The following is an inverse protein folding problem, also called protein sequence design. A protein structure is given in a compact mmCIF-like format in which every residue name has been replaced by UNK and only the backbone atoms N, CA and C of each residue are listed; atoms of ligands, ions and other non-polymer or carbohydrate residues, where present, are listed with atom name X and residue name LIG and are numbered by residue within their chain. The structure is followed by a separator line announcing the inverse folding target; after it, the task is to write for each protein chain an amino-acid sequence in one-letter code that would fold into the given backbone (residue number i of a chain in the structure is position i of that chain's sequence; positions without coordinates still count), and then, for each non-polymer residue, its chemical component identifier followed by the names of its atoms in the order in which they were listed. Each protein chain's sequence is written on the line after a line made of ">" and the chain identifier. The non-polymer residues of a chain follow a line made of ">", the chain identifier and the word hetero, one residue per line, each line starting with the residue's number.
data_IF_767829421354
#
_entry.id   IF_767829421354
#
_cell.length_a   1.000
_cell.length_b   1.000
_cell.length_c   1.000
_cell.angle_alpha   90.00
_cell.angle_beta   90.00
_cell.angle_gamma   90.00
#
_symmetry.space_group_name_H-M   'P 1'
#
loop_
_entity.id
_entity.type
_entity.pdbx_description
1 polymer ?
#
# COMPACT_ATOMS: atom_id res chain seq x y z
N UNK A 1 20.77 -61.96 -15.43
CA UNK A 1 20.15 -61.80 -14.03
C UNK A 1 20.92 -60.71 -13.38
N UNK A 2 20.82 -59.70 -12.77
CA UNK A 2 22.06 -58.59 -12.29
C UNK A 2 21.15 -58.29 -11.27
N UNK A 3 22.29 -58.32 -9.82
CA UNK A 3 22.12 -57.87 -8.83
C UNK A 3 21.75 -56.24 -8.51
N UNK A 4 21.28 -55.55 -7.49
CA UNK A 4 20.57 -54.58 -7.32
C UNK A 4 21.46 -53.57 -7.29
N UNK A 5 21.68 -52.34 -7.48
CA UNK A 5 22.12 -51.27 -6.54
C UNK A 5 22.07 -50.62 -5.17
N UNK A 6 22.77 -50.57 -4.24
CA UNK A 6 22.52 -49.67 -3.48
C UNK A 6 22.48 -48.48 -3.24
N UNK A 7 20.71 -47.65 -3.15
CA UNK A 7 20.23 -46.39 -2.96
C UNK A 7 21.09 -46.09 -2.01
N UNK A 8 22.03 -45.46 -1.72
CA UNK A 8 22.17 -44.49 -0.16
C UNK A 8 21.43 -43.44 -0.55
N UNK A 9 20.31 -43.83 0.44
CA UNK A 9 19.36 -42.49 0.73
C UNK A 9 19.91 -41.86 1.96
N UNK A 10 21.02 -40.66 1.66
CA UNK A 10 21.50 -39.46 2.66
C UNK A 10 20.31 -38.81 3.08
N UNK A 11 19.64 -39.33 4.38
CA UNK A 11 18.96 -38.59 4.89
C UNK A 11 19.76 -37.26 5.49
N UNK A 12 19.07 -36.36 4.80
CA UNK A 12 19.80 -35.06 5.24
C UNK A 12 18.83 -34.27 6.20
N UNK A 13 19.22 -33.70 7.31
CA UNK A 13 18.60 -33.07 8.43
C UNK A 13 17.73 -31.82 8.52
N UNK A 14 16.75 -32.26 8.62
CA UNK A 14 15.67 -31.32 8.75
C UNK A 14 16.70 -29.92 10.03
N UNK A 15 16.00 -28.78 9.38
CA UNK A 15 16.56 -27.86 10.33
C UNK A 15 15.93 -27.63 11.47
N UNK A 16 15.98 -28.36 12.58
CA UNK A 16 15.22 -27.67 13.60
C UNK A 16 15.34 -26.18 14.33
N UNK A 17 14.10 -25.74 14.15
CA UNK A 17 13.44 -24.57 14.48
C UNK A 17 14.14 -24.36 16.06
N UNK A 18 14.69 -23.06 16.00
CA UNK A 18 15.26 -22.45 17.42
C UNK A 18 14.24 -22.31 18.22
N UNK A 19 14.58 -23.56 19.28
CA UNK A 19 13.68 -23.94 20.38
C UNK A 19 13.27 -23.08 21.15
N UNK A 20 14.20 -21.45 21.74
CA UNK A 20 13.63 -20.48 22.10
C UNK A 20 12.20 -19.22 21.31
N UNK A 21 12.03 -19.74 20.33
CA UNK A 21 10.86 -19.39 19.01
C UNK A 21 9.97 -20.17 19.54
N UNK A 22 9.90 -21.05 19.45
CA UNK A 22 9.18 -22.37 19.93
C UNK A 22 8.39 -22.14 21.60
N UNK A 23 9.26 -22.23 22.05
CA UNK A 23 8.97 -21.68 23.88
C UNK A 23 8.03 -20.30 23.70
N UNK A 24 8.60 -19.22 23.42
CA UNK A 24 8.01 -18.06 23.24
C UNK A 24 6.62 -18.18 22.53
N UNK A 25 6.20 -18.85 21.77
CA UNK A 25 4.85 -19.16 20.85
C UNK A 25 3.60 -19.71 21.80
N UNK A 26 4.41 -21.13 22.23
CA UNK A 26 4.12 -21.63 23.30
C UNK A 26 3.32 -20.79 24.82
N UNK A 27 4.39 -20.12 24.97
CA UNK A 27 4.02 -19.46 26.53
C UNK A 27 3.18 -17.72 25.67
N UNK A 28 3.56 -17.55 24.91
CA UNK A 28 2.10 -16.74 24.11
C UNK A 28 0.75 -16.93 24.04
N UNK A 29 0.89 -18.27 23.60
CA UNK A 29 -0.05 -19.04 23.45
C UNK A 29 -1.32 -19.29 24.75
N UNK A 30 -0.16 -20.33 25.25
CA UNK A 30 -0.71 -20.40 26.93
C UNK A 30 -0.91 -19.10 27.49
N UNK A 31 -0.49 -17.96 27.84
CA UNK A 31 -1.05 -16.78 28.13
C UNK A 31 -2.35 -16.18 28.02
N UNK A 32 -2.28 -16.15 26.43
CA UNK A 32 -3.78 -15.71 25.62
C UNK A 32 -4.93 -16.48 25.97
N UNK A 33 -4.53 -18.37 26.59
CA UNK A 33 -5.70 -18.83 26.55
C UNK A 33 -6.09 -18.90 27.64
N UNK A 34 -4.91 -18.41 28.75
CA UNK A 34 -5.24 -18.35 30.25
C UNK A 34 -5.88 -17.54 30.84
N UNK A 35 -5.77 -16.08 29.72
CA UNK A 35 -6.30 -14.61 29.89
C UNK A 35 -7.88 -14.93 29.36
N UNK A 36 -8.02 -15.58 28.62
CA UNK A 36 -9.52 -15.44 28.12
C UNK A 36 -10.18 -16.59 29.12
N UNK A 37 -9.67 -17.87 29.59
CA UNK A 37 -10.52 -18.68 30.46
C UNK A 37 -10.69 -17.50 32.08
N UNK A 38 -9.70 -16.98 32.26
CA UNK A 38 -9.96 -16.22 33.53
C UNK A 38 -10.59 -15.23 33.16
N UNK A 39 -10.78 -14.40 31.60
CA UNK A 39 -11.77 -13.42 31.74
C UNK A 39 -13.27 -14.16 31.66
N UNK A 40 -13.60 -15.28 31.22
CA UNK A 40 -14.91 -15.78 30.95
C UNK A 40 -15.23 -15.67 32.80
N UNK A 41 -14.12 -16.73 33.70
CA UNK A 41 -14.41 -16.82 34.93
C UNK A 41 -14.61 -15.26 35.78
N UNK A 42 -14.12 -14.45 35.75
CA UNK A 42 -13.72 -12.75 36.35
C UNK A 42 -15.96 -12.08 35.98
N UNK A 43 -15.84 -12.35 34.25
CA UNK A 43 -16.94 -11.88 34.66
C UNK A 43 -18.21 -12.42 34.87
N UNK A 44 -18.00 -13.45 34.85
CA UNK A 44 -19.35 -14.38 35.97
C UNK A 44 -19.33 -14.20 37.24
N UNK A 45 -18.30 -13.49 37.89
CA UNK A 45 -17.95 -13.40 39.12
C UNK A 45 -18.38 -11.92 39.45
N UNK A 46 -18.01 -10.91 38.81
CA UNK A 46 -18.13 -9.61 38.44
C UNK A 46 -19.92 -8.95 38.22
N UNK A 47 -20.70 -10.22 37.38
CA UNK A 47 -22.61 -9.68 37.27
C UNK A 47 -22.93 -10.49 37.89
N UNK A 48 -22.56 -11.52 38.84
CA UNK A 48 -23.19 -11.67 40.65
C UNK A 48 -22.80 -10.80 41.44
N UNK A 49 -21.71 -10.06 41.50
CA UNK A 49 -21.39 -9.31 42.72
C UNK A 49 -22.33 -8.16 41.93
N UNK A 50 -22.51 -7.83 41.31
CA UNK A 50 -23.31 -6.15 40.70
C UNK A 50 -25.13 -6.79 40.72
N UNK A 51 -25.49 -7.79 40.83
CA UNK A 51 -26.40 -8.72 41.01
C UNK A 51 -26.63 -9.54 41.67
N UNK A 52 -26.16 -9.61 43.35
CA UNK A 52 -26.08 -10.55 44.07
C UNK A 52 -27.32 -11.92 43.90
N UNK A 53 -28.54 -11.05 44.12
CA UNK A 53 -29.75 -11.83 44.42
C UNK A 53 -30.37 -12.44 42.82
N UNK A 54 -29.37 -12.30 42.09
CA UNK A 54 -30.00 -13.01 40.42
C UNK A 54 -28.95 -13.35 39.24
N UNK A 55 -29.10 -14.62 39.59
CA UNK A 55 -27.81 -15.09 38.03
C UNK A 55 -28.48 -14.95 36.97
N UNK A 56 -29.90 -14.52 36.76
CA UNK A 56 -30.82 -13.94 35.26
C UNK A 56 -29.06 -13.19 34.86
N UNK A 57 -28.32 -12.06 34.55
CA UNK A 57 -27.22 -11.40 34.68
C UNK A 57 -25.94 -11.80 33.75
N UNK A 58 -25.93 -12.89 34.82
CA UNK A 58 -24.72 -13.88 34.09
C UNK A 58 -24.97 -15.19 33.26
N UNK A 59 -26.25 -15.76 33.46
CA UNK A 59 -27.23 -16.47 32.44
C UNK A 59 -27.82 -15.45 31.04
N UNK A 60 -28.12 -14.69 30.86
CA UNK A 60 -28.17 -13.58 29.96
C UNK A 60 -26.66 -13.48 28.99
N UNK A 61 -25.62 -12.94 30.20
CA UNK A 61 -24.38 -12.93 29.53
C UNK A 61 -23.99 -14.00 28.36
N UNK A 62 -24.23 -15.37 29.37
CA UNK A 62 -23.74 -16.68 28.72
C UNK A 62 -24.36 -16.84 27.85
N UNK A 63 -25.48 -16.74 27.74
CA UNK A 63 -26.67 -16.93 26.60
C UNK A 63 -26.31 -16.15 25.30
N UNK A 64 -25.86 -14.79 25.23
CA UNK A 64 -25.65 -14.09 24.47
C UNK A 64 -24.16 -14.25 23.91
N UNK A 65 -23.45 -14.53 24.60
CA UNK A 65 -22.05 -15.24 24.31
C UNK A 65 -22.04 -16.46 23.19
N UNK A 66 -23.10 -16.92 24.01
CA UNK A 66 -23.47 -18.37 23.03
C UNK A 66 -24.18 -18.53 21.79
N UNK A 67 -24.79 -16.71 21.53
CA UNK A 67 -25.93 -16.96 20.43
C UNK A 67 -25.38 -15.66 19.41
N UNK A 68 -24.11 -15.02 20.11
CA UNK A 68 -23.65 -14.38 19.13
C UNK A 68 -23.07 -15.29 17.80
N UNK A 69 -24.02 -15.77 16.76
CA UNK A 69 -23.69 -16.30 15.16
C UNK A 69 -22.82 -15.04 14.70
N UNK A 70 -21.97 -15.66 13.85
CA UNK A 70 -20.64 -15.29 13.12
C UNK A 70 -21.36 -13.95 12.27
N UNK A 71 -22.56 -13.66 11.66
CA UNK A 71 -23.13 -12.51 11.15
C UNK A 71 -23.49 -11.39 12.07
N UNK A 72 -24.23 -12.01 13.45
CA UNK A 72 -23.67 -10.47 14.74
C UNK A 72 -22.56 -9.85 15.01
N UNK A 73 -21.44 -11.45 15.26
CA UNK A 73 -20.05 -10.25 15.61
C UNK A 73 -19.60 -9.46 14.13
N UNK A 74 -19.76 -9.94 13.21
CA UNK A 74 -19.22 -9.18 12.23
C UNK A 74 -20.32 -7.62 12.50
N UNK A 75 -21.73 -7.65 12.67
CA UNK A 75 -22.61 -6.28 12.49
C UNK A 75 -21.51 -5.74 13.95
N UNK A 76 -21.87 -6.01 15.53
CA UNK A 76 -21.81 -5.28 16.23
C UNK A 76 -20.53 -4.72 15.69
N UNK A 77 -19.44 -5.35 15.15
CA UNK A 77 -18.40 -4.90 14.78
C UNK A 77 -18.09 -3.99 14.44
N UNK A 78 -18.85 -3.72 13.11
CA UNK A 78 -19.32 -2.45 12.00
C UNK A 78 -19.88 -1.39 12.80
N UNK A 79 -20.76 -1.62 14.08
CA UNK A 79 -21.79 -0.40 14.39
C UNK A 79 -20.79 -0.11 15.43
N UNK A 80 -19.60 -0.63 16.22
CA UNK A 80 -18.67 0.02 17.01
C UNK A 80 -17.81 0.61 16.44
N UNK A 81 -17.31 0.37 15.28
CA UNK A 81 -16.35 1.31 14.36
C UNK A 81 -17.10 2.07 13.61
N UNK A 82 -18.40 2.25 13.10
CA UNK A 82 -19.27 3.54 12.92
C UNK A 82 -19.44 4.61 13.57
N UNK A 83 -19.45 4.11 14.97
CA UNK A 83 -20.07 4.89 16.02
C UNK A 83 -18.71 5.63 16.12
N UNK A 84 -17.43 5.04 16.49
CA UNK A 84 -16.04 5.07 16.64
C UNK A 84 -15.52 6.46 15.81
N UNK A 85 -16.01 6.68 14.31
CA UNK A 85 -15.96 7.28 13.49
C UNK A 85 -16.59 8.48 13.57
N UNK A 86 -18.17 8.42 13.86
CA UNK A 86 -18.94 9.54 14.11
C UNK A 86 -19.06 10.61 14.81
N UNK A 87 -18.22 9.57 16.42
CA UNK A 87 -18.12 10.41 17.44
C UNK A 87 -16.89 11.54 17.08
N UNK A 88 -15.98 10.60 16.57
CA UNK A 88 -14.43 11.15 16.05
C UNK A 88 -14.90 12.37 15.55
N UNK A 89 -15.03 12.29 14.05
CA UNK A 89 -15.96 13.18 13.37
C UNK A 89 -16.53 14.31 14.20
N UNK A 90 -17.47 14.38 14.67
CA UNK A 90 -18.62 14.96 15.29
C UNK A 90 -17.93 15.68 16.15
N UNK A 91 -16.82 15.37 17.05
CA UNK A 91 -16.05 15.69 17.92
C UNK A 91 -14.76 17.16 17.20
N UNK A 92 -14.35 16.59 16.12
CA UNK A 92 -13.74 17.29 15.07
C UNK A 92 -14.32 18.60 14.68
N UNK A 93 -15.42 18.21 14.10
CA UNK A 93 -16.05 19.10 13.23
C UNK A 93 -16.99 19.93 14.37
N UNK A 94 -17.11 20.31 15.97
CA UNK A 94 -17.50 20.43 16.86
C UNK A 94 -16.33 21.54 17.71
N UNK A 95 -15.32 21.49 16.87
CA UNK A 95 -14.06 21.86 17.36
C UNK A 95 -13.86 22.93 16.50
N UNK A 96 -13.97 22.54 14.95
CA UNK A 96 -13.68 23.53 13.74
C UNK A 96 -14.84 24.56 13.77
N UNK A 97 -15.71 24.19 14.56
CA UNK A 97 -17.28 25.20 14.63
C UNK A 97 -17.07 26.36 15.81
N UNK A 98 -16.49 26.08 16.61
CA UNK A 98 -16.50 27.00 17.74
C UNK A 98 -14.82 26.85 17.57
N UNK A 99 -13.80 27.77 17.21
CA UNK A 99 -12.54 27.67 17.01
C UNK A 99 -12.43 28.75 18.81
N UNK A 100 -13.03 29.51 19.33
CA UNK A 100 -12.82 30.28 20.38
C UNK A 100 -13.23 29.35 22.02
N UNK A 101 -13.53 27.74 21.42
CA UNK A 101 -13.84 27.12 22.84
C UNK A 101 -12.49 27.20 24.07
N UNK A 102 -11.33 27.35 23.21
CA UNK A 102 -10.38 27.04 23.72
C UNK A 102 -10.51 28.56 24.78
N UNK A 103 -10.68 29.65 24.66
CA UNK A 103 -10.66 30.60 25.60
C UNK A 103 -11.95 30.97 26.52
N UNK A 104 -13.00 30.10 25.76
CA UNK A 104 -14.20 29.97 26.62
C UNK A 104 -14.31 29.27 27.17
N UNK A 105 -14.08 28.00 27.57
CA UNK A 105 -14.03 26.63 28.09
C UNK A 105 -12.63 25.69 27.68
N UNK A 106 -11.97 25.77 28.97
CA UNK A 106 -10.63 25.24 28.76
C UNK A 106 -10.96 23.75 28.63
N UNK A 107 -12.01 23.20 29.82
CA UNK A 107 -12.14 21.97 30.02
C UNK A 107 -13.16 21.74 28.57
N UNK A 108 -14.49 22.08 28.36
CA UNK A 108 -15.00 21.67 26.97
C UNK A 108 -14.03 20.84 25.61
N UNK A 109 -13.03 22.12 25.71
CA UNK A 109 -12.10 22.05 24.63
C UNK A 109 -11.44 20.25 25.09
N UNK A 110 -10.46 20.77 26.13
CA UNK A 110 -9.94 19.16 26.98
C UNK A 110 -10.83 17.68 26.87
N UNK A 111 -12.07 18.07 26.88
CA UNK A 111 -13.14 16.82 26.96
C UNK A 111 -13.12 16.45 25.55
N UNK A 112 -13.25 17.62 24.86
CA UNK A 112 -13.70 17.14 22.67
C UNK A 112 -11.98 16.33 22.40
N UNK A 113 -10.90 17.25 22.74
CA UNK A 113 -9.50 16.14 22.68
C UNK A 113 -9.41 14.98 23.07
N UNK A 114 -10.14 14.95 24.05
CA UNK A 114 -9.92 13.39 24.64
C UNK A 114 -11.26 12.23 23.69
N UNK A 115 -11.98 12.70 23.79
CA UNK A 115 -12.72 12.09 23.29
C UNK A 115 -12.62 11.76 21.82
N UNK A 116 -11.84 12.83 20.88
CA UNK A 116 -11.70 12.60 19.71
C UNK A 116 -10.69 11.54 19.62
N UNK A 117 -9.37 11.44 20.23
CA UNK A 117 -8.24 10.85 19.96
C UNK A 117 -9.05 9.43 20.80
N UNK A 118 -9.30 8.96 22.06
CA UNK A 118 -10.03 7.88 22.57
C UNK A 118 -10.89 6.99 21.05
N UNK A 119 -12.01 7.77 20.67
CA UNK A 119 -12.76 7.24 20.11
C UNK A 119 -11.85 6.99 18.26
N UNK A 120 -10.74 8.03 17.70
CA UNK A 120 -10.27 7.65 16.78
C UNK A 120 -9.43 6.36 17.34
N UNK A 121 -8.53 5.98 18.78
CA UNK A 121 -8.11 4.87 18.77
C UNK A 121 -8.55 3.85 18.74
N UNK A 122 -10.28 3.60 19.48
CA UNK A 122 -10.94 2.86 19.20
C UNK A 122 -11.45 2.44 17.57
N UNK A 123 -11.74 3.46 16.83
CA UNK A 123 -12.38 3.42 15.06
C UNK A 123 -11.16 2.70 14.99
N UNK A 124 -9.81 3.23 15.04
CA UNK A 124 -8.20 2.44 14.16
C UNK A 124 -8.24 1.32 14.96
N UNK A 125 -8.07 0.56 16.05
CA UNK A 125 -8.03 -0.46 16.80
C UNK A 125 -9.23 -1.88 16.08
N UNK A 126 -10.69 -1.21 16.04
CA UNK A 126 -11.62 -1.82 15.58
C UNK A 126 -11.54 -2.14 13.90
N UNK A 127 -10.41 -1.48 13.15
CA UNK A 127 -10.29 -1.52 11.58
C UNK A 127 -9.80 -2.60 11.67
N UNK A 128 -8.56 -2.97 12.55
CA UNK A 128 -7.39 -3.60 12.49
C UNK A 128 -8.08 -5.22 12.91
N UNK A 129 -8.81 -4.88 13.68
CA UNK A 129 -9.49 -6.60 13.92
C UNK A 129 -10.64 -6.69 13.25
N UNK A 130 -11.40 -5.95 12.33
CA UNK A 130 -11.88 -6.02 11.35
C UNK A 130 -11.12 -6.61 10.13
N UNK A 131 -10.44 -6.30 9.44
CA UNK A 131 -9.04 -6.58 8.79
C UNK A 131 -8.89 -7.93 8.78
N UNK A 132 -8.16 -8.35 10.67
CA UNK A 132 -7.65 -9.45 10.73
C UNK A 132 -9.47 -10.71 10.65
N UNK A 133 -10.29 -10.46 11.12
CA UNK A 133 -11.74 -11.06 11.27
C UNK A 133 -11.86 -11.65 9.51
N UNK A 134 -12.11 -10.41 8.98
CA UNK A 134 -11.80 -10.74 7.52
C UNK A 134 -10.99 -11.97 6.65
N UNK A 135 -9.97 -11.74 7.16
CA UNK A 135 -8.80 -12.02 6.18
C UNK A 135 -8.49 -13.22 6.68
N UNK A 136 -8.40 -13.73 8.15
CA UNK A 136 -8.53 -15.18 9.05
C UNK A 136 -9.22 -15.75 9.06
N UNK A 137 -10.62 -15.02 9.36
CA UNK A 137 -11.94 -16.18 9.75
C UNK A 137 -12.81 -16.15 8.64
N UNK A 138 -13.19 -14.81 8.63
CA UNK A 138 -14.46 -15.21 7.08
C UNK A 138 -14.03 -15.64 5.96
N UNK A 139 -12.76 -15.34 5.31
CA UNK A 139 -12.53 -15.93 3.87
C UNK A 139 -11.99 -17.53 4.10
N UNK A 140 -11.39 -17.75 5.11
CA UNK A 140 -11.36 -19.21 5.64
C UNK A 140 -12.73 -19.93 5.63
N UNK A 141 -13.33 -19.68 6.46
CA UNK A 141 -14.71 -20.70 6.66
C UNK A 141 -15.86 -20.39 5.04
N UNK A 142 -15.92 -19.28 4.35
CA UNK A 142 -16.39 -18.78 3.48
C UNK A 142 -16.30 -20.48 2.42
N UNK A 143 -14.51 -20.60 2.33
CA UNK A 143 -13.97 -21.53 1.53
C UNK A 143 -14.14 -22.84 2.03
N UNK A 144 -14.93 -23.29 3.03
CA UNK A 144 -14.31 -24.68 3.72
C UNK A 144 -15.07 -25.60 2.44
N UNK A 145 -14.91 -26.43 2.36
CA UNK A 145 -14.97 -27.61 1.24
C UNK A 145 -15.16 -27.18 -0.13
N UNK A 146 -14.29 -25.97 -0.55
CA UNK A 146 -14.27 -25.27 -1.35
C UNK A 146 -12.80 -25.96 -1.67
N UNK A 147 -11.77 -25.87 -3.74
CA UNK A 147 -10.83 -26.40 -3.89
C UNK A 147 -9.29 -24.72 -3.53
N UNK A 148 -8.47 -25.43 -2.82
CA UNK A 148 -7.73 -24.32 -3.08
C UNK A 148 -7.45 -22.71 -3.17
N UNK A 149 -7.38 -23.19 -4.76
CA UNK A 149 -7.42 -21.70 -5.58
C UNK A 149 -8.70 -21.16 -5.43
N UNK A 150 -9.80 -21.39 -4.66
CA UNK A 150 -10.45 -20.14 -4.54
C UNK A 150 -10.55 -19.24 -3.41
N UNK A 151 -9.97 -19.69 -1.98
CA UNK A 151 -9.23 -18.81 -1.25
C UNK A 151 -8.28 -17.68 -1.61
N UNK A 152 -7.32 -18.72 -2.46
CA UNK A 152 -6.42 -17.53 -2.94
C UNK A 152 -7.22 -16.23 -3.69
N UNK A 153 -7.91 -16.69 -4.55
CA UNK A 153 -8.68 -15.72 -5.65
C UNK A 153 -9.64 -14.84 -4.45
N UNK A 154 -10.66 -15.07 -3.06
CA UNK A 154 -10.70 -14.45 -2.56
C UNK A 154 -9.93 -13.59 -1.77
N UNK A 155 -8.97 -13.83 -1.38
CA UNK A 155 -7.87 -12.70 -0.42
C UNK A 155 -7.21 -12.12 -1.06
N UNK A 156 -6.84 -12.50 -2.68
CA UNK A 156 -6.12 -11.91 -3.78
C UNK A 156 -7.79 -10.40 -3.81
N UNK A 157 -8.88 -10.53 -4.10
CA UNK A 157 -9.91 -9.71 -4.54
C UNK A 157 -9.68 -8.44 -3.16
N UNK A 158 -9.74 -9.00 -1.83
CA UNK A 158 -9.47 -8.04 -0.95
C UNK A 158 -8.71 -7.42 -0.75
N UNK A 159 -7.66 -7.36 -1.32
CA UNK A 159 -6.48 -6.82 -1.18
C UNK A 159 -6.73 -6.11 -2.24
N UNK A 160 -7.38 -6.42 -3.41
CA UNK A 160 -7.58 -5.54 -4.49
C UNK A 160 -8.42 -4.10 -4.03
N UNK A 161 -8.94 -4.46 -3.15
CA UNK A 161 -10.41 -3.58 -2.84
C UNK A 161 -9.71 -3.00 -1.55
N UNK A 162 -8.85 -2.86 -0.95
CA UNK A 162 -8.50 -2.15 0.04
C UNK A 162 -7.09 -1.58 -0.85
N UNK A 163 -6.54 -1.90 -1.80
CA UNK A 163 -5.69 -1.33 -2.45
C UNK A 163 -6.63 -0.07 -3.29
N UNK A 164 -7.40 -0.38 -3.98
CA UNK A 164 -8.32 0.41 -4.55
C UNK A 164 -9.14 1.42 -3.64
N UNK A 165 -9.47 1.39 -2.77
CA UNK A 165 -9.84 2.34 -1.61
C UNK A 165 -8.86 3.19 -1.73
N UNK A 166 -7.86 2.56 -0.91
CA UNK A 166 -6.23 3.31 -0.67
C UNK A 166 -5.92 4.38 -1.70
N UNK A 167 -5.68 3.76 -3.07
CA UNK A 167 -5.76 5.09 -4.20
C UNK A 167 -6.54 6.07 -4.70
N UNK A 168 -7.96 5.45 -4.09
CA UNK A 168 -9.27 6.62 -4.18
C UNK A 168 -8.71 7.51 -2.96
N UNK A 169 -8.82 7.33 -2.06
CA UNK A 169 -8.59 8.01 -1.02
C UNK A 169 -7.51 9.23 -0.94
N UNK A 170 -6.08 8.36 -1.98
CA UNK A 170 -5.10 9.70 -2.30
C UNK A 170 -5.56 10.65 -3.27
N UNK A 171 -6.03 10.66 -4.30
CA UNK A 171 -5.85 10.85 -5.21
C UNK A 171 -7.20 11.70 -5.60
N UNK A 172 -8.17 11.40 -4.87
CA UNK A 172 -9.21 12.29 -4.99
C UNK A 172 -9.01 13.86 -4.19
N UNK A 173 -8.70 13.67 -2.50
CA UNK A 173 -8.59 15.18 -2.43
C UNK A 173 -7.13 15.65 -3.40
N UNK A 174 -6.50 15.18 -3.76
CA UNK A 174 -5.41 15.86 -4.71
C UNK A 174 -6.38 16.47 -6.08
N UNK A 175 -7.11 15.85 -6.96
CA UNK A 175 -8.04 15.99 -7.59
C UNK A 175 -8.77 17.47 -7.45
N UNK A 176 -9.21 17.57 -6.17
CA UNK A 176 -10.16 18.07 -5.46
C UNK A 176 -9.42 19.84 -5.46
N UNK A 177 -8.20 19.82 -4.89
CA UNK A 177 -7.36 20.80 -4.07
C UNK A 177 -7.03 21.26 -5.89
N UNK A 178 -6.45 20.88 -6.62
CA UNK A 178 -6.03 20.87 -8.09
C UNK A 178 -7.01 21.62 -8.78
N UNK A 179 -8.06 20.94 -8.94
CA UNK A 179 -9.60 21.48 -9.51
C UNK A 179 -10.08 22.94 -9.01
N UNK A 180 -9.41 23.31 -7.62
CA UNK A 180 -10.13 24.72 -6.98
C UNK A 180 -8.76 25.57 -7.21
N UNK A 181 -7.70 25.07 -7.30
CA UNK A 181 -6.59 26.33 -8.21
C UNK A 181 -6.97 26.39 -9.32
N UNK A 182 -7.49 25.24 -10.51
CA UNK A 182 -7.63 25.58 -11.45
C UNK A 182 -8.97 26.49 -12.09
N UNK A 183 -9.60 26.43 -10.72
CA UNK A 183 -10.86 27.58 -10.72
C UNK A 183 -10.35 28.65 -10.29
N UNK A 184 -9.46 29.16 -9.43
CA UNK A 184 -8.95 30.12 -8.36
C UNK A 184 -7.52 31.06 -9.16
N UNK A 185 -7.29 30.72 -10.81
CA UNK A 185 -6.84 31.21 -11.61
C UNK A 185 -6.65 31.06 -13.02
N UNK A 186 -7.64 32.65 -13.25
CA UNK A 186 -8.21 32.69 -14.52
C UNK A 186 -7.31 32.62 -15.44
N UNK A 187 -6.29 32.49 -15.84
CA UNK A 187 -5.28 32.37 -16.86
C UNK A 187 -4.87 31.62 -17.17
N UNK A 188 -4.70 30.23 -16.41
CA UNK A 188 -4.35 29.38 -16.90
C UNK A 188 -5.68 28.19 -17.26
N UNK A 189 -6.95 28.80 -16.92
CA UNK A 189 -8.10 28.29 -17.59
C UNK A 189 -8.60 28.76 -18.82
N UNK A 190 -8.05 30.28 -19.14
CA UNK A 190 -8.44 30.46 -20.24
C UNK A 190 -6.92 30.34 -21.75
N UNK A 191 -5.98 29.95 -21.55
CA UNK A 191 -5.34 29.82 -22.18
C UNK A 191 -4.92 28.32 -22.51
N UNK A 192 -5.98 27.38 -21.75
CA UNK A 192 -6.30 26.21 -22.15
C UNK A 192 -7.69 26.26 -23.34
N UNK A 193 -8.78 27.38 -22.63
CA UNK A 193 -9.58 27.00 -23.68
C UNK A 193 -9.39 27.70 -24.64
N UNK A 194 -8.60 28.93 -25.06
CA UNK A 194 -7.69 29.24 -26.56
C UNK A 194 -7.29 27.99 -27.13
N UNK A 195 -6.05 27.20 -26.77
CA UNK A 195 -5.55 25.82 -27.46
C UNK A 195 -6.72 24.83 -27.67
N UNK A 196 -7.66 24.47 -27.24
CA UNK A 196 -8.62 23.82 -27.40
C UNK A 196 -10.21 24.35 -28.55
N UNK A 197 -10.12 25.75 -28.74
CA UNK A 197 -10.59 26.35 -29.98
C UNK A 197 -9.71 26.39 -31.37
N UNK A 198 -8.56 26.20 -31.23
CA UNK A 198 -7.38 26.01 -32.11
C UNK A 198 -7.80 24.82 -33.17
N UNK A 199 -9.10 25.27 -34.31
CA UNK A 199 -9.39 24.47 -35.34
C UNK A 199 -8.38 23.67 -35.99
N UNK A 200 -8.10 22.61 -35.89
CA UNK A 200 -7.68 22.08 -36.51
C UNK A 200 -7.72 22.11 -38.06
N UNK A 201 -6.88 22.82 -38.88
CA UNK A 201 -6.89 23.06 -40.69
C UNK A 201 -7.65 21.94 -41.49
N UNK A 202 -8.71 22.17 -41.66
CA UNK A 202 -10.10 21.35 -42.37
C UNK A 202 -9.72 21.26 -43.82
N UNK A 203 -8.39 21.20 -44.56
CA UNK A 203 -8.21 21.10 -45.36
C UNK A 203 -7.67 19.47 -45.87
N UNK A 204 -7.66 18.83 -45.15
CA UNK A 204 -7.25 17.31 -45.19
C UNK A 204 -8.69 16.63 -45.03
N UNK A 205 -9.22 16.91 -45.14
CA UNK A 205 -10.80 16.16 -44.79
C UNK A 205 -11.67 15.22 -46.12
N UNK A 206 -11.19 16.59 -47.09
CA UNK A 206 -12.33 16.63 -48.41
C UNK A 206 -11.93 15.57 -49.22
N UNK A 207 -10.71 14.78 -49.02
CA UNK A 207 -10.24 13.83 -50.17
C UNK A 207 -10.56 12.37 -49.89
N UNK A 208 -11.28 11.79 -49.26
CA UNK A 208 -11.37 10.26 -49.14
C UNK A 208 -12.83 10.66 -49.18
N UNK A 209 -13.74 10.49 -50.01
CA UNK A 209 -15.16 9.78 -49.90
C UNK A 209 -15.17 8.35 -50.86
N UNK A 210 -15.37 7.40 -50.03
CA UNK A 210 -16.57 6.00 -50.84
C UNK A 210 -15.27 4.74 -50.81
N UNK A 211 -15.99 3.43 -50.86
CA UNK A 211 -16.84 3.08 -50.44
C UNK A 211 -16.81 2.37 -49.17
N UNK A 212 -18.26 2.16 -48.54
CA UNK A 212 -18.85 0.60 -48.22
C UNK A 212 -18.10 -0.83 -48.01
N UNK A 213 -17.69 -1.30 -47.33
CA UNK A 213 -17.85 -2.99 -47.11
C UNK A 213 -17.33 -3.59 -46.28
N UNK A 214 -17.77 -4.29 -45.42
CA UNK A 214 -17.80 -5.44 -44.40
C UNK A 214 -16.84 -5.09 -43.13
N UNK A 215 -18.00 -5.21 -41.79
CA UNK A 215 -17.94 -5.59 -40.71
C UNK A 215 -16.32 -5.25 -39.68
N UNK A 216 -16.72 -4.03 -39.26
CA UNK A 216 -15.63 -3.45 -38.76
C UNK A 216 -14.61 -4.10 -37.73
N UNK A 217 -15.48 -5.09 -36.70
CA UNK A 217 -15.15 -5.73 -36.03
C UNK A 217 -14.11 -7.15 -35.86
N UNK A 218 -14.08 -7.38 -36.80
CA UNK A 218 -13.05 -8.10 -37.50
C UNK A 218 -11.53 -7.65 -37.67
N UNK A 219 -11.69 -6.31 -38.43
CA UNK A 219 -10.35 -5.80 -39.09
C UNK A 219 -9.44 -5.73 -37.62
N UNK A 220 -10.35 -4.64 -36.67
CA UNK A 220 -10.33 -4.27 -35.86
C UNK A 220 -9.15 -5.04 -34.67
N UNK A 221 -9.65 -6.52 -34.38
CA UNK A 221 -9.24 -7.55 -33.59
C UNK A 221 -8.61 -8.12 -34.41
N UNK A 222 -8.09 -8.30 -35.47
CA UNK A 222 -6.93 -8.73 -36.38
C UNK A 222 -5.91 -7.70 -36.29
N UNK A 223 -6.06 -6.40 -36.71
CA UNK A 223 -4.94 -5.33 -36.38
C UNK A 223 -4.62 -5.08 -35.17
N UNK A 224 -5.53 -5.53 -34.29
CA UNK A 224 -4.82 -5.32 -32.78
C UNK A 224 -3.79 -6.47 -32.52
N UNK A 225 -4.19 -7.77 -32.85
CA UNK A 225 -3.33 -8.71 -32.85
C UNK A 225 -2.06 -8.43 -33.98
N UNK A 226 -2.32 -8.10 -35.16
CA UNK A 226 -1.21 -7.74 -35.82
C UNK A 226 -0.17 -6.78 -35.60
N UNK A 227 -0.84 -5.87 -34.44
CA UNK A 227 -0.02 -5.09 -33.83
C UNK A 227 0.94 -5.23 -32.58
N UNK A 228 -0.13 -6.54 -32.10
CA UNK A 228 0.50 -6.83 -30.08
C UNK A 228 1.28 -8.35 -31.22
N UNK A 229 1.38 -8.24 -31.95
CA UNK A 229 2.84 -9.33 -32.52
C UNK A 229 3.86 -8.68 -33.00
N UNK A 230 3.71 -7.52 -33.70
CA UNK A 230 4.54 -6.71 -34.22
C UNK A 230 5.20 -6.03 -32.82
N UNK A 231 4.79 -5.59 -32.00
CA UNK A 231 5.22 -5.30 -30.53
C UNK A 231 6.07 -5.95 -30.06
N UNK A 232 4.94 -7.02 -29.79
CA UNK A 232 5.80 -8.24 -29.56
C UNK A 232 7.39 -8.95 -29.72
N UNK A 233 7.45 -8.57 -30.86
CA UNK A 233 8.69 -9.01 -32.00
C UNK A 233 9.49 -7.58 -32.15
N UNK A 234 9.07 -6.50 -31.17
CA UNK A 234 10.07 -5.66 -31.12
C UNK A 234 11.59 -6.04 -30.37
N UNK A 235 12.74 -5.37 -30.75
CA UNK A 235 14.09 -6.07 -29.82
C UNK A 235 13.58 -5.80 -28.72
N UNK A 236 13.28 -4.45 -27.93
CA UNK A 236 12.95 -3.88 -27.07
C UNK A 236 12.29 -4.81 -25.89
N UNK A 237 11.15 -5.07 -26.97
CA UNK A 237 10.00 -5.90 -25.70
C UNK A 237 10.36 -7.44 -25.57
N UNK A 238 11.13 -8.15 -26.73
CA UNK A 238 12.09 -9.63 -25.75
C UNK A 238 13.62 -8.76 -24.82
N UNK A 239 14.07 -7.76 -24.94
CA UNK A 239 15.04 -7.01 -23.93
C UNK A 239 14.31 -7.03 -22.27
N UNK A 240 12.83 -6.31 -22.48
CA UNK A 240 11.88 -6.53 -21.00
C UNK A 240 11.70 -7.82 -20.93
N UNK A 241 11.42 -8.48 -21.39
CA UNK A 241 10.58 -10.17 -21.30
C UNK A 241 11.92 -10.76 -20.34
N UNK A 242 13.40 -10.68 -20.87
CA UNK A 242 14.57 -10.78 -20.33
C UNK A 242 14.47 -10.31 -19.59
N UNK A 243 14.58 -9.25 -19.04
CA UNK A 243 14.57 -8.31 -17.69
C UNK A 243 13.65 -9.15 -16.50
N UNK A 244 11.96 -9.09 -17.12
CA UNK A 244 11.50 -9.90 -15.95
C UNK A 244 11.56 -10.70 -15.87
N UNK A 245 12.46 -11.54 -16.48
CA UNK A 245 12.89 -13.31 -16.01
C UNK A 245 14.16 -13.70 -15.15
N UNK A 246 14.88 -12.10 -14.38
CA UNK A 246 15.51 -12.03 -13.09
C UNK A 246 15.29 -12.13 -12.32
N UNK A 247 15.73 -13.04 -11.43
CA UNK A 247 15.67 -12.72 -10.00
C UNK A 247 16.07 -11.71 -9.08
N UNK A 248 16.95 -10.95 -10.06
CA UNK A 248 16.50 -9.39 -9.60
C UNK A 248 16.31 -8.39 -9.91
N UNK A 249 14.64 -8.44 -10.69
CA UNK A 249 14.16 -7.56 -11.04
C UNK A 249 13.63 -6.88 -9.49
N UNK A 250 12.80 -7.73 -8.98
CA UNK A 250 12.07 -7.46 -7.76
C UNK A 250 12.74 -6.08 -6.99
N UNK A 251 13.76 -6.32 -6.14
CA UNK A 251 14.66 -5.43 -5.47
C UNK A 251 15.11 -4.25 -6.64
N UNK A 252 15.09 -4.50 -7.38
CA UNK A 252 15.38 -3.68 -8.60
C UNK A 252 14.61 -2.52 -8.81
N UNK A 253 13.15 -3.08 -8.91
CA UNK A 253 12.02 -2.24 -8.94
C UNK A 253 11.84 -1.49 -7.51
N UNK A 254 12.10 -2.47 -6.64
CA UNK A 254 11.94 -1.87 -4.85
C UNK A 254 13.40 -0.19 -5.07
N UNK A 255 14.33 -0.96 -5.55
CA UNK A 255 14.70 0.80 -5.78
C UNK A 255 14.61 1.90 -6.30
N UNK A 256 13.89 1.06 -7.56
CA UNK A 256 13.64 2.05 -8.62
C UNK A 256 12.34 3.10 -7.79
N UNK A 257 11.60 2.51 -7.49
CA UNK A 257 10.38 2.87 -6.51
C UNK A 257 10.68 4.00 -5.18
N UNK A 258 11.73 3.70 -4.49
CA UNK A 258 12.62 4.42 -3.76
C UNK A 258 13.33 5.77 -4.26
N UNK A 259 13.60 5.88 -5.36
CA UNK A 259 14.39 6.59 -5.82
C UNK A 259 13.07 8.12 -6.37
N UNK A 260 12.01 7.10 -6.86
CA UNK A 260 11.13 7.89 -7.45
C UNK A 260 10.49 8.86 -6.24
N UNK A 261 10.15 7.85 -5.49
CA UNK A 261 9.59 8.80 -4.22
C UNK A 261 10.59 9.65 -3.74
N UNK A 262 12.01 9.79 -3.58
CA UNK A 262 12.61 10.83 -3.02
C UNK A 262 12.77 11.90 -3.75
N UNK A 263 12.23 11.58 -5.21
CA UNK A 263 12.43 12.64 -6.20
C UNK A 263 11.19 13.64 -6.27
N UNK A 264 10.39 12.90 -6.19
CA UNK A 264 9.00 13.35 -5.96
C UNK A 264 8.82 14.47 -4.35
N UNK A 265 9.87 14.27 -3.66
CA UNK A 265 9.89 14.63 -1.91
C UNK A 265 10.37 15.89 -2.35
N UNK A 266 12.10 15.86 -3.38
CA UNK A 266 12.74 16.99 -3.35
C UNK A 266 11.84 18.21 -3.87
N UNK A 267 10.46 17.47 -4.39
CA UNK A 267 9.65 18.65 -5.07
C UNK A 267 9.08 19.65 -3.72
N UNK A 268 8.89 18.80 -2.50
CA UNK A 268 8.63 19.23 -1.01
C UNK A 268 9.61 20.08 -0.81
N UNK A 269 10.56 19.88 -0.68
CA UNK A 269 11.72 20.92 -0.16
C UNK A 269 12.01 22.10 -0.54
N UNK A 270 11.74 22.10 -2.25
CA UNK A 270 11.54 23.18 -3.12
C UNK A 270 10.65 23.77 -2.95
N UNK A 271 9.55 23.41 -2.11
CA UNK A 271 8.42 24.67 -1.89
C UNK A 271 9.09 25.55 -0.42
N UNK A 272 10.44 25.62 -0.32
CA UNK A 272 10.45 26.21 1.19
C UNK A 272 11.25 27.48 0.54
N UNK A 273 11.60 27.43 -0.62
CA UNK A 273 12.65 28.69 -1.12
C UNK A 273 11.56 29.46 -2.23
N UNK A 274 10.17 28.93 -2.12
CA UNK A 274 9.53 29.57 -2.95
C UNK A 274 8.29 30.73 -2.71
N UNK A 275 8.97 31.91 -3.03
CA UNK A 275 8.77 33.64 -2.40
C UNK A 275 6.65 33.15 -2.53
N UNK A 276 6.52 32.80 -3.36
CA UNK A 276 4.49 32.70 -3.24
C UNK A 276 4.27 31.42 -2.74
N UNK A 277 3.28 31.97 -1.14
CA UNK A 277 2.70 30.85 -0.75
C UNK A 277 1.41 30.01 -0.94
N UNK A 278 1.10 30.22 -2.50
CA UNK A 278 0.08 29.27 -2.88
C UNK A 278 0.55 28.76 -3.54
N UNK A 279 1.99 28.87 -4.54
CA UNK A 279 2.66 27.98 -5.12
C UNK A 279 3.87 27.25 -4.20
N UNK A 280 3.91 27.25 -3.10
CA UNK A 280 4.56 26.80 -2.04
C UNK A 280 3.66 25.64 -1.67
N UNK A 281 2.63 26.22 -0.76
CA UNK A 281 1.61 25.12 -0.82
C UNK A 281 1.17 24.02 -1.63
N UNK A 282 0.65 24.01 -2.92
CA UNK A 282 0.77 23.12 -4.04
C UNK A 282 2.49 22.38 -4.16
N UNK A 283 3.22 22.77 -4.44
CA UNK A 283 4.46 22.30 -4.51
C UNK A 283 4.36 21.05 -3.41
N UNK A 284 4.05 21.83 -2.01
CA UNK A 284 4.15 21.11 -1.23
C UNK A 284 2.75 19.69 -1.23
N UNK A 285 2.14 20.13 -1.28
CA UNK A 285 0.36 19.31 -1.23
C UNK A 285 0.35 18.21 -2.25
N UNK A 286 1.04 18.59 -3.66
CA UNK A 286 1.21 17.95 -4.87
C UNK A 286 2.29 16.65 -4.50
N UNK A 287 3.51 16.98 -3.62
CA UNK A 287 4.76 16.31 -3.86
C UNK A 287 4.56 14.94 -2.43
N UNK A 288 3.78 15.35 -1.77
CA UNK A 288 3.54 14.67 -0.57
C UNK A 288 2.55 13.94 -1.07
N UNK A 289 1.35 13.76 -2.11
CA UNK A 289 0.46 13.15 -2.74
C UNK A 289 1.00 12.36 -3.53
N UNK A 290 2.25 13.11 -4.27
CA UNK A 290 2.20 12.32 -5.50
C UNK A 290 3.23 11.09 -5.06
N UNK A 291 4.41 11.41 -3.83
CA UNK A 291 5.31 10.36 -3.27
C UNK A 291 4.37 9.42 -2.49
N UNK A 292 3.08 9.55 -2.52
CA UNK A 292 2.84 8.51 -1.80
C UNK A 292 2.06 7.33 -3.09
N UNK A 293 2.04 7.40 -4.31
CA UNK A 293 2.37 6.38 -4.93
C UNK A 293 2.95 5.46 -4.91
N UNK A 294 4.99 6.31 -5.11
CA UNK A 294 5.86 5.25 -4.79
C UNK A 294 6.09 4.28 -3.83
N UNK A 295 5.89 5.34 -2.80
CA UNK A 295 5.61 4.78 -1.50
C UNK A 295 4.89 3.37 -1.40
N UNK A 296 3.66 3.38 -1.77
CA UNK A 296 2.62 2.03 -1.73
C UNK A 296 3.21 1.15 -2.33
N UNK A 297 4.17 1.46 -3.58
CA UNK A 297 4.27 0.30 -4.71
C UNK A 297 5.95 -0.15 -3.67
N UNK A 298 6.91 0.86 -3.56
CA UNK A 298 7.56 -0.04 -2.55
C UNK A 298 7.02 -0.72 -1.21
N UNK A 299 6.11 -0.43 -0.60
CA UNK A 299 5.63 -0.92 0.67
C UNK A 299 5.52 -2.56 0.09
N UNK A 300 4.49 -2.77 -1.05
CA UNK A 300 4.11 -3.79 -1.84
C UNK A 300 5.50 -4.59 -1.99
N UNK A 301 6.10 -4.02 -3.00
CA UNK A 301 7.18 -5.09 -3.08
C UNK A 301 8.44 -5.43 -2.36
N UNK A 302 8.65 -4.56 -1.04
CA UNK A 302 9.15 -4.99 -0.08
C UNK A 302 8.58 -6.17 0.94
N UNK A 303 7.18 -6.13 0.99
CA UNK A 303 6.21 -7.25 1.32
C UNK A 303 6.54 -8.30 0.42
N UNK A 304 6.36 -8.35 -0.51
CA UNK A 304 6.50 -9.41 -1.56
C UNK A 304 8.02 -10.04 -1.29
N UNK A 305 9.03 -9.05 -1.06
CA UNK A 305 10.48 -9.48 -1.34
C UNK A 305 10.62 -9.86 0.32
N UNK A 306 9.96 -9.78 1.12
CA UNK A 306 9.93 -10.89 2.49
C UNK A 306 9.25 -11.86 2.66
N UNK A 307 8.20 -12.08 1.46
CA UNK A 307 7.08 -13.21 1.46
C UNK A 307 8.34 -14.56 0.40
N UNK A 308 8.80 -13.89 -0.50
CA UNK A 308 10.22 -14.73 -1.29
C UNK A 308 11.30 -15.19 -0.55
N UNK A 309 11.69 -14.69 0.61
CA UNK A 309 13.07 -14.56 0.95
C UNK A 309 13.09 -15.16 2.13
N UNK A 310 11.91 -14.99 3.17
CA UNK A 310 11.22 -15.71 4.42
C UNK A 310 10.66 -17.33 4.21
N UNK A 311 11.42 -18.18 4.76
CA UNK A 311 10.46 -19.31 5.29
C UNK A 311 9.12 -19.11 5.74
N UNK A 312 8.40 -20.19 5.30
CA UNK A 312 7.09 -19.82 5.72
C UNK A 312 6.59 -19.96 7.26
N UNK A 313 7.40 -20.80 8.51
CA UNK A 313 7.61 -20.35 9.04
C UNK A 313 7.82 -19.03 10.43
N UNK A 314 8.96 -18.69 9.44
CA UNK A 314 10.00 -17.27 9.88
C UNK A 314 8.86 -15.97 9.34
N UNK A 315 8.47 -15.93 8.60
CA UNK A 315 7.44 -14.86 7.71
C UNK A 315 6.22 -13.86 8.97
N UNK A 316 5.94 -14.38 9.88
CA UNK A 316 5.31 -14.17 11.18
C UNK A 316 6.16 -13.42 12.39
N UNK A 317 7.22 -14.13 12.54
CA UNK A 317 8.66 -12.89 13.52
C UNK A 317 9.26 -12.59 12.26
N UNK A 318 9.29 -12.43 11.09
CA UNK A 318 10.13 -11.09 10.28
C UNK A 318 9.00 -10.39 10.58
N UNK A 319 7.88 -10.49 10.04
CA UNK A 319 6.72 -8.88 9.49
C UNK A 319 6.27 -8.49 11.29
N UNK A 320 6.48 -9.12 12.34
CA UNK A 320 6.43 -8.89 13.78
C UNK A 320 7.54 -8.06 13.98
N UNK A 321 8.62 -8.74 13.70
CA UNK A 321 10.28 -7.69 13.77
C UNK A 321 9.45 -6.40 13.11
N UNK A 322 9.29 -6.19 11.97
CA UNK A 322 9.54 -4.78 10.70
C UNK A 322 7.86 -4.10 11.15
N UNK A 323 7.21 -4.97 11.80
CA UNK A 323 6.16 -4.14 12.28
C UNK A 323 6.37 -3.03 13.86
N UNK A 324 7.16 -3.60 14.82
CA UNK A 324 7.67 -3.22 15.59
C UNK A 324 8.50 -1.74 15.81
N UNK A 325 9.56 -2.45 14.54
CA UNK A 325 10.18 -1.28 14.30
C UNK A 325 9.59 0.21 13.12
N UNK A 326 8.49 -0.16 12.51
CA UNK A 326 7.75 0.88 12.04
C UNK A 326 7.16 1.44 12.80
N UNK A 327 6.57 0.71 13.52
CA UNK A 327 5.83 1.81 15.04
C UNK A 327 6.55 1.98 15.85
N UNK A 328 7.21 2.00 15.95
CA UNK A 328 8.71 3.01 17.02
C UNK A 328 9.12 4.00 16.16
N UNK A 329 9.30 4.32 14.71
CA UNK A 329 9.26 4.97 14.22
C UNK A 329 8.67 5.95 13.63
N UNK A 330 6.96 5.38 13.93
CA UNK A 330 5.93 6.51 13.67
C UNK A 330 5.96 7.12 15.08
N UNK A 331 6.38 6.61 16.33
CA UNK A 331 6.24 7.16 17.68
C UNK A 331 7.09 8.06 17.38
N UNK A 332 8.34 8.41 17.13
CA UNK A 332 9.30 8.67 16.84
C UNK A 332 9.08 10.42 15.94
N UNK A 333 8.28 9.85 15.01
CA UNK A 333 7.91 10.98 14.46
C UNK A 333 6.53 12.05 15.24
N UNK A 334 5.73 11.36 16.00
CA UNK A 334 4.60 11.83 16.91
C UNK A 334 5.61 12.99 18.05
N UNK A 335 6.73 12.23 18.56
CA UNK A 335 7.28 13.12 19.55
C UNK A 335 7.85 14.36 18.75
N UNK A 336 8.82 13.95 17.46
CA UNK A 336 9.63 15.42 16.85
C UNK A 336 8.42 16.44 16.87
N UNK A 337 6.93 15.88 16.17
CA UNK A 337 5.96 16.99 16.14
C UNK A 337 6.04 17.78 17.54
N UNK A 338 5.82 17.37 18.73
CA UNK A 338 5.66 17.82 19.89
C UNK A 338 6.76 18.58 20.14
N UNK A 339 7.84 18.18 19.60
CA UNK A 339 9.40 18.58 20.05
C UNK A 339 9.32 19.99 18.83
N UNK A 340 8.82 20.23 18.15
CA UNK A 340 8.45 21.24 16.45
C UNK A 340 7.64 21.43 16.55
N UNK A 341 6.92 22.32 17.86
CA UNK A 341 5.40 22.27 17.95
C UNK A 341 4.77 23.74 16.90
N UNK A 342 6.04 24.52 16.68
CA UNK A 342 5.54 25.96 16.05
C UNK A 342 5.56 25.74 14.42
N UNK A 343 4.36 26.17 14.16
CA UNK A 343 4.29 26.30 12.65
C UNK A 343 5.48 26.75 11.95
N UNK A 344 5.66 27.80 12.22
CA UNK A 344 7.05 28.44 11.71
C UNK A 344 8.11 27.88 11.62
N UNK A 345 8.44 26.59 11.73
CA UNK A 345 9.28 25.52 12.33
C UNK A 345 9.27 24.49 11.58
N UNK A 346 8.19 24.37 10.71
CA UNK A 346 7.51 23.35 10.22
C UNK A 346 8.70 22.64 8.80
N UNK A 347 9.24 23.85 8.11
CA UNK A 347 10.10 23.70 6.90
C UNK A 347 11.26 22.58 7.98
N UNK A 348 11.57 22.76 9.37
CA UNK A 348 12.81 22.14 10.07
C UNK A 348 11.95 20.41 9.97
N UNK A 349 10.72 20.40 10.18
CA UNK A 349 10.11 18.88 10.05
C UNK A 349 10.15 18.60 8.49
N UNK A 350 10.02 18.59 7.52
CA UNK A 350 10.36 18.90 6.17
C UNK A 350 11.69 18.31 5.82
N UNK A 351 12.79 18.79 6.29
CA UNK A 351 14.31 18.69 5.82
C UNK A 351 14.19 17.53 6.51
N UNK A 352 13.96 17.40 7.91
CA UNK A 352 14.03 15.70 8.79
C UNK A 352 13.87 15.16 8.25
N UNK A 353 12.36 15.11 7.10
CA UNK A 353 11.54 13.86 7.20
C UNK A 353 12.39 13.07 5.65
N UNK A 354 13.06 14.65 4.96
CA UNK A 354 13.72 13.89 3.92
C UNK A 354 15.19 13.56 3.78
N UNK A 355 15.76 14.13 5.02
CA UNK A 355 16.90 13.68 5.46
C UNK A 355 17.03 11.80 5.87
N UNK A 356 16.02 11.32 6.70
CA UNK A 356 15.25 10.09 6.94
C UNK A 356 14.87 9.48 5.49
N UNK A 357 14.37 9.80 4.46
CA UNK A 357 13.91 9.01 3.52
C UNK A 357 14.93 9.29 2.71
N UNK A 358 16.23 9.99 2.39
CA UNK A 358 17.37 9.81 1.85
C UNK A 358 18.59 8.69 2.61
N UNK A 359 18.13 8.66 4.17
CA UNK A 359 18.92 7.83 5.00
C UNK A 359 18.56 6.30 4.24
N UNK A 360 16.93 6.51 4.44
CA UNK A 360 16.69 4.85 3.70
C UNK A 360 16.76 4.57 2.36
N UNK A 361 17.00 5.29 1.51
CA UNK A 361 17.35 5.59 0.60
C UNK A 361 18.67 4.71 0.00
N UNK A 362 19.47 5.17 0.72
CA UNK A 362 21.25 5.10 0.77
C UNK A 362 21.65 3.41 1.49
N UNK A 363 20.71 3.16 2.81
CA UNK A 363 20.83 1.93 3.16
C UNK A 363 20.27 0.99 2.43
N UNK A 364 19.25 0.90 1.56
CA UNK A 364 18.50 0.05 0.52
C UNK A 364 19.33 -0.19 -0.27
N UNK A 365 20.39 1.14 -1.56
CA UNK A 365 21.14 1.02 -2.29
C UNK A 365 22.24 0.24 -2.05
N UNK A 366 22.75 0.57 -0.66
CA UNK A 366 23.93 -0.37 -0.39
C UNK A 366 23.86 -2.11 0.33
N UNK A 367 21.97 -2.44 0.66
CA UNK A 367 21.72 -3.40 0.93
C UNK A 367 21.90 -4.46 -0.71
N UNK A 368 20.93 -3.34 -1.61
CA UNK A 368 21.14 -4.01 -3.15
C UNK A 368 22.71 -4.42 -3.57
N UNK A 369 23.23 -3.12 -3.37
CA UNK A 369 24.89 -3.38 -3.62
C UNK A 369 25.61 -4.65 -3.08
N UNK A 370 25.37 -4.91 -1.61
CA UNK A 370 25.85 -5.56 -1.23
C UNK A 370 24.70 -7.18 -1.65
N UNK A 371 23.83 -7.28 -1.94
CA UNK A 371 23.34 -8.82 -2.68
C UNK A 371 24.02 -9.14 -3.77
N UNK A 372 23.87 -7.65 -4.74
CA UNK A 372 23.99 -8.01 -6.02
C UNK A 372 25.77 -7.86 -6.49
N UNK A 373 26.59 -7.27 -5.61
CA UNK A 373 28.07 -6.71 -5.99
C UNK A 373 27.86 -5.29 -6.98
N UNK A 374 27.33 -5.35 -7.89
CA UNK A 374 27.31 -4.47 -8.64
C UNK A 374 25.81 -3.66 -8.91
N UNK A 375 25.79 -2.02 -9.01
CA UNK A 375 24.57 -1.38 -9.14
C UNK A 375 23.66 -1.81 -10.49
N UNK A 376 24.67 -1.73 -11.41
CA UNK A 376 23.99 -1.20 -12.38
C UNK A 376 24.74 -2.16 -13.77
N UNK A 377 24.49 -3.36 -14.31
CA UNK A 377 25.19 -4.18 -15.35
C UNK A 377 25.10 -3.47 -16.47
N UNK A 378 25.65 -2.48 -16.36
CA UNK A 378 26.43 -1.32 -17.88
C UNK A 378 26.97 -2.34 -18.62
N UNK A 379 27.42 -3.54 -18.55
CA UNK A 379 28.05 -4.18 -19.49
C UNK A 379 27.07 -4.80 -20.90
N UNK A 380 25.55 -5.58 -20.32
CA UNK A 380 24.35 -5.46 -21.07
C UNK A 380 23.82 -4.57 -21.53
N UNK A 381 23.82 -3.13 -21.15
CA UNK A 381 23.68 -2.32 -22.43
C UNK A 381 24.15 -1.78 -23.02
N UNK A 382 25.03 -2.48 -23.05
CA UNK A 382 26.37 -2.04 -24.37
C UNK A 382 26.41 -3.04 -25.32
N UNK A 383 25.62 -4.46 -24.72
CA UNK A 383 25.84 -5.40 -25.63
C UNK A 383 24.00 -4.83 -26.72
N UNK A 384 23.46 -4.66 -25.71
CA UNK A 384 22.42 -4.24 -26.45
C UNK A 384 22.19 -2.96 -27.62
N UNK A 385 23.01 -2.23 -27.23
CA UNK A 385 23.44 -1.06 -28.83
C UNK A 385 24.24 -1.98 -29.76
N UNK A 386 25.34 -3.05 -29.53
CA UNK A 386 25.72 -3.62 -30.41
C UNK A 386 24.62 -4.92 -31.30
N UNK A 387 23.97 -5.29 -30.31
CA UNK A 387 22.56 -6.09 -30.87
C UNK A 387 21.78 -5.11 -32.03
N UNK A 388 21.85 -4.19 -31.47
CA UNK A 388 20.42 -2.96 -32.87
C UNK A 388 21.66 -2.33 -33.88
N UNK A 389 23.14 -2.71 -33.18
CA UNK A 389 23.64 -2.09 -34.46
C UNK A 389 23.86 -3.17 -35.45
N UNK A 390 23.67 -4.23 -35.19
CA UNK A 390 24.15 -5.82 -35.88
C UNK A 390 22.58 -5.75 -37.04
N UNK A 391 21.28 -5.43 -36.35
CA UNK A 391 20.36 -5.71 -37.39
C UNK A 391 19.65 -4.39 -38.14
N UNK A 392 20.84 -3.19 -38.15
CA UNK A 392 20.62 -2.28 -39.31
C UNK A 392 20.77 -3.26 -40.54
N UNK A 393 20.34 -3.37 -41.40
CA UNK A 393 20.12 -3.87 -42.80
C UNK A 393 21.03 -2.83 -43.46
N UNK A 394 22.35 -3.62 -44.16
CA UNK A 394 23.32 -2.65 -45.21
C UNK A 394 22.89 -2.76 -45.95
N UNK A 395 22.30 -1.10 -46.34
CA UNK A 395 21.77 -0.37 -47.45
C UNK A 395 23.02 -1.06 -48.78
N UNK A 396 21.97 -1.49 -49.73
CA UNK A 396 22.96 -1.61 -50.95
C UNK A 396 24.73 -2.05 -51.00
N UNK A 397 24.83 -3.20 -51.24
CA UNK A 397 25.76 -3.61 -52.66
C UNK A 397 24.76 -4.59 -53.82
N UNK A 398 24.82 -3.92 -54.80
CA UNK A 398 25.16 -4.32 -56.23
C UNK A 398 25.06 -5.49 -56.42
N UNK A 399 24.37 -6.25 -57.06
CA UNK A 399 23.82 -7.02 -57.94
C UNK A 399 23.05 -6.53 -59.13
N UNK A 400 23.88 -6.20 -60.07
CA UNK A 400 23.11 -6.44 -61.61
C UNK A 400 24.22 -5.51 -62.68
N UNK A 401 25.10 -6.14 -63.51
CA UNK A 401 25.22 -6.36 -64.50
C UNK A 401 26.62 -7.26 -64.41
#
# INVERSE_FOLDING_TARGET
>A
MREPLLDHETSSPQPSSPLHLTKYLYSGHFLARWGARMWDFSVALYLINIWPDSLLLAAVYGVWVDRLSYVKVLQLWLVTQNFSFIFAGGTVLGLLAYPDLKSTSVQAFVLLILLTNVSGAVGVLSTLAGTILIEREWVVVMSEGQAPILLTRMNSVIRLIDLICKFTISVWPEYWLFMSVYQGIPALAERNRQRTQKPFPAELTESLSVPDDDHPANAEKSRKRSLGEKIANLPLVSAWRVYFEQEVVLPGIVLALLYFTWTLLLLCVGSIWVQNSIIAAYMLMGGVAASRLGLWMFDLAVIQQMQDKVSESDRCVAGGAQSSLQSTLHVMAYGMGIIISNPQDFWKLILLSFLFTTLSASLYTFHVYHVRKHPIHFEKLILLRSWSIVRSPDTHQSQNV
#
